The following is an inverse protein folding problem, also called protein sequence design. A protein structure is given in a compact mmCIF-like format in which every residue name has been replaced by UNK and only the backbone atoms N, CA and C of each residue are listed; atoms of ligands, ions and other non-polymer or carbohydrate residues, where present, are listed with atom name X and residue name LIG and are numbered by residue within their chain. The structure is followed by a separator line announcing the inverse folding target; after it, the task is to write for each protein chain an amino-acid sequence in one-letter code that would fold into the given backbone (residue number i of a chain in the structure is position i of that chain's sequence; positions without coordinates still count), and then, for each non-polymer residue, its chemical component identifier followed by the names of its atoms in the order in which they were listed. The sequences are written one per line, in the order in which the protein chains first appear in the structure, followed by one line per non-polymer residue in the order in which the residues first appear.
data_IF_321349626068
#
_entry.id   IF_321349626068
#
_cell.length_a   1.000
_cell.length_b   1.000
_cell.length_c   1.000
_cell.angle_alpha   90.00
_cell.angle_beta   90.00
_cell.angle_gamma   90.00
#
_symmetry.space_group_name_H-M   'P 1'
#
loop_
_entity.id
_entity.type
_entity.pdbx_description
1 polymer ?
#
# COMPACT_ATOMS: atom_id res chain seq x y z
N UNK A 1 -27.72 -16.21 24.61
CA UNK A 1 -27.27 -15.21 23.79
C UNK A 1 -26.16 -14.88 23.91
N UNK A 2 -25.28 -14.93 22.38
CA UNK A 2 -24.00 -14.22 22.23
C UNK A 2 -24.14 -13.11 21.75
N UNK A 3 -23.10 -12.25 22.92
CA UNK A 3 -22.59 -10.94 22.59
C UNK A 3 -21.29 -10.40 22.37
N UNK A 4 -21.21 -9.66 21.09
CA UNK A 4 -20.03 -9.66 20.96
C UNK A 4 -19.84 -8.45 20.75
N UNK A 5 -18.22 -7.46 21.20
CA UNK A 5 -17.82 -6.61 21.06
C UNK A 5 -16.62 -6.31 20.99
N UNK A 6 -16.38 -5.30 19.96
CA UNK A 6 -14.44 -4.87 19.57
C UNK A 6 -14.37 -5.64 17.95
N UNK A 7 -13.79 -5.02 17.60
CA UNK A 7 -12.76 -4.94 15.95
C UNK A 7 -12.49 -6.68 15.86
N UNK A 8 -11.90 -7.50 16.90
CA UNK A 8 -11.33 -8.94 16.87
C UNK A 8 -9.99 -8.42 16.25
N UNK A 9 -9.71 -9.62 15.53
CA UNK A 9 -8.32 -9.57 14.61
C UNK A 9 -8.46 -10.23 13.75
N UNK A 10 -8.07 -10.30 12.77
CA UNK A 10 -7.41 -11.02 11.20
C UNK A 10 -6.37 -11.27 10.83
N UNK A 11 -6.50 -12.41 10.58
CA UNK A 11 -4.96 -13.12 9.64
C UNK A 11 -5.16 -13.79 8.19
N UNK A 12 -3.85 -13.31 7.72
CA UNK A 12 -3.97 -13.87 6.20
C UNK A 12 -2.81 -14.62 6.30
N UNK A 13 -2.79 -15.88 5.15
CA UNK A 13 -1.99 -16.51 4.91
C UNK A 13 -2.26 -16.96 2.79
N UNK A 14 -0.59 -16.49 2.54
CA UNK A 14 -1.30 -16.59 1.02
C UNK A 14 -1.15 -18.10 1.12
N UNK A 15 -2.20 -18.46 -0.13
CA UNK A 15 -2.24 -19.69 -0.71
C UNK A 15 -2.25 -20.26 -1.65
N UNK A 16 -1.21 -19.16 -2.53
CA UNK A 16 -1.04 -19.58 -4.35
C UNK A 16 0.79 -19.63 -4.29
N UNK A 17 1.42 -19.55 -3.67
CA UNK A 17 2.65 -20.13 -3.10
C UNK A 17 3.03 -21.06 -2.15
N UNK A 18 4.05 -21.60 -2.31
CA UNK A 18 4.62 -22.71 -0.85
C UNK A 18 6.22 -22.52 -1.11
N UNK A 19 6.71 -22.45 0.68
CA UNK A 19 7.78 -22.03 0.49
C UNK A 19 8.31 -21.39 2.01
N UNK A 20 9.28 -21.36 2.09
CA UNK A 20 10.53 -20.63 3.28
C UNK A 20 9.76 -19.39 3.40
N UNK A 21 9.22 -18.96 4.61
CA UNK A 21 9.55 -17.89 4.71
C UNK A 21 7.66 -17.54 4.52
N UNK A 22 6.56 -18.07 4.19
CA UNK A 22 5.41 -17.72 3.88
C UNK A 22 4.86 -18.09 5.43
N UNK A 23 3.70 -17.30 5.85
CA UNK A 23 3.36 -18.24 6.95
C UNK A 23 1.99 -17.62 7.41
N UNK A 24 1.23 -17.42 8.42
CA UNK A 24 0.31 -16.73 8.91
C UNK A 24 0.57 -15.26 9.36
N UNK A 25 0.15 -14.21 8.92
CA UNK A 25 0.51 -13.01 9.10
C UNK A 25 -0.86 -12.19 10.01
N UNK A 26 -0.75 -11.23 10.92
CA UNK A 26 -2.09 -10.49 11.39
C UNK A 26 -1.93 -8.93 10.22
N UNK A 27 -3.30 -8.69 10.15
CA UNK A 27 -3.65 -7.41 9.30
C UNK A 27 -3.48 -6.50 10.25
N UNK A 28 -2.57 -6.27 10.92
CA UNK A 28 -2.38 -5.03 11.84
C UNK A 28 -3.20 -4.71 13.05
N UNK A 29 -3.41 -3.59 13.13
CA UNK A 29 -4.47 -2.85 14.02
C UNK A 29 -5.80 -3.12 13.49
N UNK A 30 -7.02 -4.08 13.79
CA UNK A 30 -8.50 -3.93 12.97
C UNK A 30 -9.32 -2.72 14.03
N UNK A 31 -9.59 -1.79 13.04
CA UNK A 31 -10.50 -0.54 13.74
C UNK A 31 -11.55 -1.60 13.31
N UNK A 32 -12.37 -2.21 12.29
CA UNK A 32 -13.78 -2.48 11.57
C UNK A 32 -13.53 -3.28 10.57
N UNK A 33 -14.55 -4.67 10.91
CA UNK A 33 -14.42 -5.50 9.33
C UNK A 33 -15.95 -5.84 9.44
N UNK A 34 -16.20 -5.52 8.16
CA UNK A 34 -17.52 -5.90 7.83
C UNK A 34 -17.64 -7.36 6.08
N UNK A 35 -18.15 -8.73 6.98
CA UNK A 35 -18.16 -9.79 6.26
C UNK A 35 -19.70 -9.75 5.65
N UNK A 36 -20.02 -9.91 4.14
CA UNK A 36 -20.96 -9.86 4.06
C UNK A 36 -21.50 -11.42 3.15
N UNK A 37 -22.66 -12.43 3.40
CA UNK A 37 -22.89 -13.26 2.81
C UNK A 37 -24.10 -12.81 1.67
N UNK A 38 -23.81 -12.94 0.57
CA UNK A 38 -25.05 -12.45 -0.81
C UNK A 38 -25.67 -13.36 -1.18
N UNK A 39 -26.68 -13.28 -1.69
CA UNK A 39 -27.09 -14.41 -2.69
C UNK A 39 -28.34 -13.89 -3.59
N UNK A 40 -28.25 -14.14 -5.15
CA UNK A 40 -29.62 -13.60 -6.21
C UNK A 40 -30.66 -14.84 -5.91
N UNK A 41 -31.81 -14.13 -5.83
CA UNK A 41 -33.03 -14.52 -5.69
C UNK A 41 -33.45 -14.98 -7.03
N UNK A 42 -33.70 -15.91 -7.30
CA UNK A 42 -34.42 -16.65 -8.37
C UNK A 42 -36.03 -17.08 -8.90
N UNK A 43 -36.85 -15.91 -8.45
CA UNK A 43 -38.07 -16.46 -8.39
C UNK A 43 -38.76 -17.57 -9.66
N UNK A 44 -39.68 -17.75 -9.61
CA UNK A 44 -40.23 -18.61 -10.46
C UNK A 44 -41.92 -18.46 -10.72
N UNK A 45 -42.28 -17.74 -11.68
CA UNK A 45 -43.88 -16.87 -11.85
C UNK A 45 -44.70 -18.23 -12.14
N UNK A 46 -45.83 -18.59 -11.78
CA UNK A 46 -47.10 -18.87 -12.82
C UNK A 46 -48.06 -17.55 -13.53
N UNK A 47 -49.11 -17.81 -13.38
CA UNK A 47 -50.20 -16.46 -14.04
C UNK A 47 -50.42 -15.78 -13.33
N UNK A 48 -50.09 -16.32 -11.91
CA UNK A 48 -50.81 -14.93 -10.64
C UNK A 48 -49.52 -14.29 -10.59
N UNK A 49 -49.75 -13.19 -9.81
CA UNK A 49 -48.83 -11.38 -9.84
C UNK A 49 -47.66 -12.29 -8.38
N UNK A 50 -47.65 -13.10 -7.98
CA UNK A 50 -46.42 -13.94 -6.81
C UNK A 50 -46.06 -15.14 -7.34
N UNK A 51 -44.98 -15.07 -7.22
CA UNK A 51 -43.97 -16.36 -7.41
C UNK A 51 -44.60 -17.42 -7.02
N UNK A 52 -44.81 -18.77 -7.27
CA UNK A 52 -44.74 -19.80 -6.95
C UNK A 52 -43.94 -20.53 -6.38
N UNK A 53 -42.61 -20.38 -6.39
CA UNK A 53 -41.42 -20.93 -5.77
C UNK A 53 -39.88 -20.20 -5.97
N UNK A 54 -39.43 -19.50 -4.98
CA UNK A 54 -38.40 -19.19 -5.04
C UNK A 54 -37.03 -20.04 -4.88
N UNK A 55 -35.82 -19.78 -5.66
CA UNK A 55 -34.51 -20.37 -5.36
C UNK A 55 -33.64 -19.12 -5.16
N UNK A 56 -32.54 -20.04 -4.19
CA UNK A 56 -31.10 -18.87 -4.48
C UNK A 56 -30.53 -19.35 -5.74
N UNK A 57 -29.86 -18.58 -6.03
CA UNK A 57 -28.98 -18.50 -7.45
C UNK A 57 -27.51 -17.96 -7.26
N UNK A 58 -26.78 -17.12 -7.78
CA UNK A 58 -25.47 -16.79 -7.38
C UNK A 58 -24.77 -16.33 -6.05
N UNK A 59 -24.12 -17.17 -5.46
CA UNK A 59 -23.88 -16.54 -4.42
C UNK A 59 -22.28 -15.92 -4.25
N UNK A 60 -22.30 -14.59 -3.88
CA UNK A 60 -21.03 -13.94 -3.23
C UNK A 60 -20.89 -13.63 -1.87
N UNK A 61 -19.26 -13.79 -1.36
CA UNK A 61 -19.08 -13.15 -0.38
C UNK A 61 -18.20 -12.29 -0.56
N UNK A 62 -18.47 -11.14 -0.11
CA UNK A 62 -17.27 -9.69 0.39
C UNK A 62 -17.39 -9.47 1.61
N UNK A 63 -16.09 -9.07 1.90
CA UNK A 63 -15.02 -8.26 3.17
C UNK A 63 -14.85 -6.40 2.58
N UNK A 64 -15.03 -6.03 3.26
CA UNK A 64 -14.15 -4.57 3.92
C UNK A 64 -13.63 -4.44 5.60
N UNK A 65 -12.55 -4.50 5.36
CA UNK A 65 -11.34 -4.25 7.03
C UNK A 65 -11.04 -3.09 6.63
N UNK A 66 -10.99 -2.45 8.23
CA UNK A 66 -10.27 -1.35 8.09
C UNK A 66 -8.89 -1.16 9.64
N UNK A 67 -8.06 -1.14 8.79
CA UNK A 67 -6.48 -1.02 9.39
C UNK A 67 -6.03 0.21 9.64
N UNK A 68 -5.88 0.21 11.10
CA UNK A 68 -4.95 2.09 11.95
C UNK A 68 -3.17 1.47 11.31
N UNK A 69 -3.21 0.27 11.28
CA UNK A 69 -1.52 -0.02 11.19
C UNK A 69 -1.60 -1.44 10.39
N UNK A 70 -0.74 -0.87 9.14
CA UNK A 70 -0.41 -2.65 8.22
C UNK A 70 1.32 -2.75 8.16
N UNK A 71 1.36 -3.86 7.98
CA UNK A 71 2.85 -4.47 7.63
C UNK A 71 3.18 -4.25 6.39
N UNK A 72 4.03 -3.25 5.90
CA UNK A 72 4.33 -3.55 4.43
C UNK A 72 4.42 -4.89 3.42
N UNK A 73 4.85 -6.01 4.25
CA UNK A 73 4.86 -6.97 3.60
C UNK A 73 3.46 -7.46 3.53
N UNK A 74 2.58 -6.70 4.07
CA UNK A 74 1.24 -7.57 3.43
C UNK A 74 0.69 -7.26 2.38
N UNK A 75 1.36 -6.11 1.83
CA UNK A 75 0.81 -5.21 0.51
C UNK A 75 1.26 -6.28 0.13
N UNK A 76 2.65 -7.21 -0.39
CA UNK A 76 2.86 -7.90 -1.25
C UNK A 76 2.12 -9.14 -0.85
N UNK A 77 2.20 -9.72 0.21
CA UNK A 77 1.28 -10.70 0.55
C UNK A 77 -0.39 -10.60 -0.34
N UNK A 78 -1.02 -9.91 -0.07
CA UNK A 78 -2.29 -10.19 -0.10
C UNK A 78 -2.99 -9.01 -1.73
N UNK A 79 -1.84 -8.07 -2.14
CA UNK A 79 -2.12 -7.52 -3.76
C UNK A 79 -1.42 -7.81 -4.60
N UNK A 80 -0.22 -7.56 -4.20
CA UNK A 80 0.85 -7.74 -5.72
C UNK A 80 1.38 -9.17 -5.82
N UNK A 81 1.72 -9.81 -4.92
CA UNK A 81 1.99 -11.21 -5.32
C UNK A 81 3.92 -11.20 -5.14
N UNK A 82 4.29 -9.89 -4.96
CA UNK A 82 5.93 -9.48 -5.29
C UNK A 82 6.88 -10.11 -3.88
N UNK A 83 7.99 -10.38 -4.18
CA UNK A 83 9.08 -10.15 -3.28
C UNK A 83 9.58 -8.69 -2.70
N UNK A 84 9.09 -8.55 -1.48
CA UNK A 84 9.44 -7.26 -1.32
C UNK A 84 11.22 -7.75 -0.79
N UNK A 85 11.92 -6.29 -0.95
CA UNK A 85 13.30 -5.83 -0.60
C UNK A 85 13.57 -5.22 0.14
N UNK A 86 14.62 -5.43 1.09
CA UNK A 86 15.27 -3.98 1.90
C UNK A 86 15.48 -3.07 1.55
N UNK A 87 14.74 -2.12 2.15
CA UNK A 87 14.89 -0.27 1.70
C UNK A 87 13.80 0.05 1.58
N UNK A 88 13.89 1.50 1.60
CA UNK A 88 12.91 2.15 1.15
C UNK A 88 13.24 3.54 0.58
N UNK A 89 12.49 4.60 -0.17
CA UNK A 89 12.72 5.70 -0.46
C UNK A 89 12.02 7.04 0.42
N UNK A 90 13.31 7.94 0.93
CA UNK A 90 13.16 8.67 1.77
C UNK A 90 13.21 9.80 0.91
N UNK A 91 12.24 11.64 1.91
CA UNK A 91 12.58 12.55 1.35
C UNK A 91 13.24 13.27 1.74
N UNK A 92 14.39 14.12 0.96
CA UNK A 92 15.87 14.90 1.57
C UNK A 92 14.20 16.33 0.76
N UNK A 93 13.85 17.26 2.14
CA UNK A 93 13.21 18.02 1.72
C UNK A 93 13.79 19.45 1.64
N UNK A 94 14.02 20.63 0.97
CA UNK A 94 14.26 21.85 1.10
C UNK A 94 15.95 21.72 1.59
N UNK A 95 16.56 20.65 1.33
CA UNK A 95 18.20 20.65 1.92
C UNK A 95 18.35 22.09 1.43
N UNK A 96 19.08 22.70 2.44
CA UNK A 96 19.59 24.04 2.66
C UNK A 96 20.89 23.78 1.75
N UNK A 97 21.70 24.43 0.46
CA UNK A 97 23.02 24.75 -0.21
C UNK A 97 23.01 25.89 -0.31
N UNK A 98 24.37 26.29 -0.31
CA UNK A 98 24.81 27.78 -1.28
C UNK A 98 25.93 27.19 -2.38
N UNK A 99 26.02 27.82 -3.50
CA UNK A 99 26.56 27.63 -4.66
C UNK A 99 28.00 28.41 -4.56
N UNK A 100 28.69 27.68 -4.33
CA UNK A 100 30.79 28.16 -4.43
C UNK A 100 30.42 29.36 -5.19
N UNK A 101 31.13 30.25 -4.60
CA UNK A 101 31.38 31.39 -5.09
C UNK A 101 32.42 31.32 -6.39
N UNK A 102 33.36 29.94 -6.62
CA UNK A 102 33.91 29.71 -8.11
C UNK A 102 34.04 28.44 -8.88
N UNK A 103 34.76 28.18 -9.67
CA UNK A 103 34.50 27.01 -10.42
C UNK A 103 34.78 26.22 -9.18
N UNK A 104 34.68 24.53 -9.56
CA UNK A 104 33.43 24.23 -9.99
C UNK A 104 31.97 24.83 -9.17
N UNK A 105 31.21 24.68 -9.90
CA UNK A 105 29.70 25.63 -9.50
C UNK A 105 29.12 24.65 -8.79
N UNK A 106 29.46 23.49 -8.04
CA UNK A 106 28.59 21.67 -8.02
C UNK A 106 28.29 22.15 -5.91
N UNK A 107 27.20 21.37 -6.19
CA UNK A 107 26.76 20.86 -4.47
C UNK A 107 26.87 19.47 -4.70
N UNK A 108 27.04 19.14 -4.08
CA UNK A 108 26.70 17.56 -3.21
C UNK A 108 25.69 17.02 -2.15
N UNK A 109 25.00 16.74 -2.57
CA UNK A 109 23.55 16.18 -1.09
C UNK A 109 24.24 15.65 -0.36
N UNK A 110 23.65 15.88 1.06
CA UNK A 110 23.79 14.68 2.20
C UNK A 110 23.79 13.60 2.12
N UNK A 111 22.83 13.52 1.11
CA UNK A 111 22.47 11.78 0.85
C UNK A 111 22.88 11.10 -0.50
N UNK A 112 24.29 11.86 -0.95
CA UNK A 112 24.69 11.50 -2.44
C UNK A 112 24.72 10.16 -2.78
N UNK A 113 25.50 9.19 -1.97
CA UNK A 113 25.93 7.83 -2.08
C UNK A 113 24.65 7.03 -2.33
N UNK A 114 23.36 7.08 -1.98
CA UNK A 114 22.43 6.92 -2.27
C UNK A 114 21.42 7.17 -2.92
N UNK A 115 21.71 8.96 -3.61
CA UNK A 115 20.44 9.35 -4.53
C UNK A 115 19.69 8.58 -5.14
N UNK A 116 18.09 8.98 -5.51
CA UNK A 116 17.47 8.12 -6.25
C UNK A 116 17.03 9.30 -7.30
N UNK A 117 16.33 10.24 -6.98
CA UNK A 117 15.98 11.52 -7.94
C UNK A 117 15.65 12.48 -7.51
N UNK A 118 15.30 13.42 -8.76
CA UNK A 118 15.35 14.94 -8.20
C UNK A 118 14.07 15.26 -8.21
N UNK A 119 13.59 16.21 -7.61
CA UNK A 119 12.45 16.63 -6.90
C UNK A 119 12.82 18.74 -7.06
N UNK A 120 13.74 18.67 -7.75
CA UNK A 120 14.13 20.51 -8.09
C UNK A 120 14.67 21.31 -6.74
N UNK A 121 15.16 22.26 -7.49
CA UNK A 121 15.97 22.94 -6.53
C UNK A 121 15.08 24.55 -6.46
N UNK A 122 15.10 25.34 -5.59
CA UNK A 122 14.69 26.68 -5.20
C UNK A 122 15.89 27.71 -4.51
N UNK A 123 15.63 29.47 -5.21
CA UNK A 123 16.36 30.67 -4.17
C UNK A 123 15.84 30.14 -2.77
N UNK A 124 16.65 30.21 -1.80
CA UNK A 124 16.47 30.42 -0.92
C UNK A 124 15.69 31.67 -0.11
N UNK A 125 15.99 32.41 -0.71
CA UNK A 125 15.40 33.98 -0.68
C UNK A 125 14.47 34.46 -1.08
N UNK A 126 13.93 33.89 -2.36
CA UNK A 126 12.55 34.14 -3.11
C UNK A 126 11.90 32.86 -3.35
N UNK A 127 12.13 31.36 -2.94
CA UNK A 127 11.29 30.67 -3.45
C UNK A 127 11.01 30.15 -5.47
N UNK A 128 12.10 30.78 -6.13
CA UNK A 128 11.56 30.75 -7.22
C UNK A 128 12.42 29.19 -7.59
N UNK A 129 12.15 28.97 -8.74
CA UNK A 129 12.55 27.54 -9.32
C UNK A 129 13.14 27.93 -9.91
N UNK A 130 14.56 26.90 -10.25
CA UNK A 130 15.55 26.70 -10.95
C UNK A 130 14.91 25.94 -12.25
N UNK A 131 15.59 25.82 -13.16
CA UNK A 131 14.99 25.02 -14.42
C UNK A 131 15.94 23.88 -14.39
N UNK A 132 15.51 22.77 -14.80
CA UNK A 132 16.66 21.42 -15.21
C UNK A 132 16.98 21.80 -16.77
N UNK A 133 18.74 21.56 -17.05
CA UNK A 133 19.35 22.03 -18.34
C UNK A 133 20.58 20.59 -18.59
N UNK A 134 20.64 20.75 -19.50
CA UNK A 134 21.88 19.32 -19.70
C UNK A 134 22.67 19.98 -19.24
N UNK A 135 23.27 21.84 -19.83
CA UNK A 135 24.25 22.38 -19.30
C UNK A 135 23.74 24.01 -18.90
N UNK A 136 23.88 24.01 -18.26
CA UNK A 136 23.57 25.54 -17.15
C UNK A 136 24.20 26.56 -17.58
N UNK A 137 24.25 27.36 -18.39
CA UNK A 137 24.74 28.53 -18.94
C UNK A 137 23.62 30.24 -18.27
N UNK A 138 22.29 30.25 -17.88
CA UNK A 138 22.03 31.04 -17.60
C UNK A 138 21.62 30.65 -16.06
N UNK A 139 21.69 32.21 -15.49
CA UNK A 139 20.74 32.35 -14.10
C UNK A 139 19.63 31.08 -14.09
N UNK A 140 19.48 30.35 -12.44
CA UNK A 140 18.25 30.03 -12.43
C UNK A 140 18.33 28.45 -13.00
N UNK A 141 19.20 27.98 -13.37
CA UNK A 141 19.59 26.21 -14.41
C UNK A 141 20.28 25.68 -13.64
N UNK A 142 20.11 24.82 -12.85
CA UNK A 142 20.65 23.60 -13.03
C UNK A 142 20.77 21.74 -13.60
N UNK A 143 21.58 21.31 -13.74
CA UNK A 143 21.87 20.15 -13.72
C UNK A 143 22.28 18.94 -12.50
N UNK A 144 21.82 18.03 -12.72
CA UNK A 144 22.04 17.07 -11.72
C UNK A 144 22.83 15.82 -12.32
N UNK A 145 23.80 14.98 -11.97
CA UNK A 145 24.17 13.71 -12.24
C UNK A 145 23.38 12.49 -11.29
N UNK A 146 22.41 11.72 -11.82
CA UNK A 146 21.70 10.69 -10.89
C UNK A 146 22.51 10.02 -10.22
N UNK A 147 24.05 9.63 -10.97
CA UNK A 147 24.64 8.31 -10.67
C UNK A 147 25.15 8.70 -9.36
N UNK A 148 25.90 10.67 -8.88
CA UNK A 148 26.73 11.03 -7.72
C UNK A 148 25.69 12.16 -6.54
N UNK A 149 24.63 12.00 -7.30
CA UNK A 149 23.71 13.13 -6.63
C UNK A 149 24.69 14.64 -6.58
N UNK A 150 25.35 15.08 -7.77
CA UNK A 150 25.97 16.40 -7.59
C UNK A 150 25.52 17.19 -8.59
N UNK A 151 24.75 18.47 -8.15
CA UNK A 151 24.24 19.11 -8.92
C UNK A 151 25.15 20.37 -9.08
N UNK A 152 24.82 20.40 -10.46
CA UNK A 152 25.78 21.50 -11.18
C UNK A 152 25.01 22.61 -11.73
N UNK A 153 25.54 24.07 -11.24
CA UNK A 153 24.72 25.45 -11.22
C UNK A 153 25.46 26.18 -12.65
N UNK A 154 25.00 27.07 -12.92
CA UNK A 154 25.75 28.08 -14.27
C UNK A 154 26.65 29.23 -12.97
N UNK A 155 27.60 29.79 -13.42
CA UNK A 155 28.08 31.02 -12.49
C UNK A 155 27.39 31.94 -12.29
N UNK A 156 26.41 32.56 -13.50
CA UNK A 156 25.51 33.60 -12.69
C UNK A 156 25.06 33.46 -11.44
N UNK A 157 24.99 32.15 -10.94
CA UNK A 157 24.33 32.00 -9.54
C UNK A 157 25.22 31.90 -8.37
N UNK A 158 26.48 31.98 -8.55
CA UNK A 158 27.50 31.93 -8.15
C UNK A 158 27.34 32.28 -6.35
N UNK A 159 27.67 31.77 -5.42
CA UNK A 159 27.39 32.38 -4.29
C UNK A 159 26.01 32.19 -3.86
N UNK A 160 24.84 31.75 -4.62
CA UNK A 160 23.26 32.04 -4.17
C UNK A 160 23.30 30.51 -3.33
N UNK A 161 22.36 31.21 -2.13
CA UNK A 161 21.69 30.09 -1.14
C UNK A 161 20.63 29.33 -1.90
N UNK A 162 20.39 27.81 -2.10
CA UNK A 162 19.61 27.60 -2.40
C UNK A 162 18.94 26.40 -1.80
N UNK A 163 18.13 25.74 -2.32
CA UNK A 163 17.22 24.49 -1.26
C UNK A 163 16.80 23.56 -1.78
N UNK A 164 17.64 22.36 -1.91
CA UNK A 164 17.26 21.38 -2.83
C UNK A 164 16.48 20.35 -2.46
N UNK A 165 15.51 19.70 -3.30
CA UNK A 165 14.64 18.69 -2.93
C UNK A 165 14.94 17.26 -3.68
N UNK A 166 15.12 16.42 -3.03
CA UNK A 166 15.25 15.18 -3.74
C UNK A 166 14.72 13.63 -3.27
N UNK A 167 14.87 12.63 -3.62
CA UNK A 167 14.75 11.05 -3.05
C UNK A 167 16.04 10.89 -2.98
N UNK A 168 16.24 9.49 -1.58
CA UNK A 168 17.13 8.79 -1.87
C UNK A 168 17.30 6.88 -1.06
N UNK A 169 17.74 6.42 -1.41
CA UNK A 169 17.12 4.80 -0.80
C UNK A 169 18.11 4.76 0.35
N UNK A 170 17.00 4.68 1.28
CA UNK A 170 17.67 3.72 2.41
C UNK A 170 18.09 2.44 2.44
N UNK A 171 18.62 1.56 2.65
CA UNK A 171 19.32 0.28 1.95
C UNK A 171 19.20 -0.39 3.10
N UNK A 172 19.34 0.09 4.50
CA UNK A 172 19.37 -1.10 5.88
C UNK A 172 17.71 -0.80 6.37
N UNK A 173 16.62 -0.13 5.92
CA UNK A 173 15.64 -0.09 6.72
C UNK A 173 14.53 -0.07 5.47
N UNK A 174 13.19 -0.40 6.45
CA UNK A 174 12.12 -0.57 5.27
C UNK A 174 12.22 -1.82 4.61
N UNK A 175 10.58 -1.12 4.01
CA UNK A 175 10.54 -2.56 2.71
C UNK A 175 9.70 -2.03 1.25
N UNK A 176 10.61 -2.17 0.53
CA UNK A 176 10.09 -1.40 -1.03
C UNK A 176 9.65 -2.70 -1.96
N UNK A 177 8.35 -2.28 -2.46
CA UNK A 177 8.16 -3.24 -3.60
C UNK A 177 7.58 -2.52 -4.73
N UNK A 178 8.29 -3.52 -5.65
CA UNK A 178 8.09 -2.93 -6.94
C UNK A 178 6.73 -3.31 -7.88
N UNK A 179 5.79 -2.61 -8.03
CA UNK A 179 5.08 -2.72 -8.21
C UNK A 179 4.82 -3.03 -10.25
N UNK A 180 4.74 -4.04 -10.79
CA UNK A 180 5.10 -4.53 -12.46
C UNK A 180 3.29 -4.50 -12.59
N UNK A 181 3.19 -4.18 -14.11
CA UNK A 181 2.05 -4.30 -14.79
C UNK A 181 2.35 -6.04 -15.03
N UNK A 182 1.12 -6.66 -14.39
CA UNK A 182 1.22 -8.26 -14.55
C UNK A 182 0.26 -8.64 -15.59
N UNK A 183 -0.04 -10.36 -16.31
CA UNK A 183 -0.93 -10.44 -17.08
C UNK A 183 -2.16 -10.41 -16.55
N UNK A 184 -2.90 -10.28 -16.82
CA UNK A 184 -4.72 -10.50 -16.71
C UNK A 184 -4.78 -11.71 -16.47
N UNK A 185 -5.88 -11.55 -15.15
CA UNK A 185 -6.22 -13.11 -13.85
C UNK A 185 -5.06 -13.49 -13.22
N UNK A 186 -3.98 -12.66 -13.05
CA UNK A 186 -2.37 -13.13 -11.84
C UNK A 186 -3.03 -12.54 -10.65
N UNK A 187 -3.09 -13.31 -9.51
CA UNK A 187 -3.87 -12.56 -8.52
C UNK A 187 -3.17 -13.16 -6.99
N UNK A 188 -2.70 -13.07 -6.28
CA UNK A 188 -2.65 -13.33 -4.96
C UNK A 188 -3.87 -14.03 -4.39
N UNK A 189 -3.73 -15.34 -3.88
CA UNK A 189 -4.99 -15.55 -3.30
C UNK A 189 -4.68 -16.33 -1.57
N UNK A 190 -5.15 -15.90 -0.77
CA UNK A 190 -5.22 -16.13 0.72
C UNK A 190 -6.06 -16.18 1.69
N UNK A 191 -6.02 -16.96 2.59
CA UNK A 191 -6.83 -17.39 3.58
C UNK A 191 -7.04 -16.40 4.70
N UNK A 192 -7.90 -16.23 4.79
CA UNK A 192 -8.12 -15.45 6.02
C UNK A 192 -9.61 -16.07 7.19
N UNK A 193 -8.72 -15.51 8.55
CA UNK A 193 -9.37 -15.93 9.52
C UNK A 193 -9.63 -14.74 10.64
N UNK A 194 -10.57 -14.82 10.74
CA UNK A 194 -11.28 -13.40 11.84
C UNK A 194 -12.03 -14.70 13.04
N UNK A 195 -11.58 -13.87 14.05
CA UNK A 195 -11.51 -13.80 15.30
C UNK A 195 -11.93 -12.83 16.41
N UNK A 196 -12.80 -13.36 16.53
CA UNK A 196 -13.57 -11.93 18.12
C UNK A 196 -13.71 -12.78 19.23
N UNK A 197 -13.53 -12.38 20.45
CA UNK A 197 -13.99 -12.69 21.61
C UNK A 197 -14.24 -11.74 22.58
N UNK A 198 -15.28 -12.09 23.40
CA UNK A 198 -15.88 -11.35 24.57
C UNK A 198 -16.44 -11.98 25.59
N UNK A 199 -16.33 -11.88 26.18
CA UNK A 199 -16.60 -12.51 28.01
C UNK A 199 -16.67 -13.91 27.79
N UNK A 200 -14.95 -14.45 26.83
CA UNK A 200 -15.45 -15.74 26.78
C UNK A 200 -16.02 -16.31 25.58
N UNK A 201 -16.74 -15.50 25.03
CA UNK A 201 -17.47 -16.53 24.04
C UNK A 201 -16.69 -16.05 22.85
N UNK A 202 -16.26 -16.77 21.84
CA UNK A 202 -15.64 -16.67 20.66
C UNK A 202 -16.58 -15.92 19.41
N UNK A 203 -16.02 -15.96 18.12
CA UNK A 203 -16.82 -16.00 16.98
C UNK A 203 -15.37 -16.34 16.12
N UNK A 204 -15.35 -17.08 15.38
CA UNK A 204 -14.22 -17.41 14.31
C UNK A 204 -15.14 -17.55 13.20
N UNK A 205 -14.56 -16.98 12.06
CA UNK A 205 -14.75 -16.98 10.55
C UNK A 205 -13.89 -17.63 9.95
N UNK A 206 -13.39 -18.57 9.68
CA UNK A 206 -12.41 -18.52 8.47
C UNK A 206 -12.66 -18.94 7.04
N UNK A 207 -11.81 -18.01 6.01
CA UNK A 207 -11.98 -18.44 4.60
C UNK A 207 -11.32 -19.15 4.04
N UNK A 208 -11.35 -20.01 3.09
CA UNK A 208 -10.15 -20.71 2.82
C UNK A 208 -9.71 -20.34 1.60
N UNK A 209 -10.39 -19.47 0.54
CA UNK A 209 -9.59 -18.97 -0.43
C UNK A 209 -10.64 -17.30 -1.08
N UNK A 210 -9.40 -16.25 -0.57
CA UNK A 210 -9.39 -14.85 -0.36
C UNK A 210 -8.84 -13.78 -1.66
N UNK A 211 -9.55 -13.18 -2.43
CA UNK A 211 -8.73 -12.48 -3.37
C UNK A 211 -8.67 -11.09 -2.92
N UNK A 212 -7.81 -10.00 -2.69
CA UNK A 212 -8.28 -8.52 -2.51
C UNK A 212 -8.29 -7.88 -3.90
N UNK A 213 -9.69 -7.28 -3.82
CA UNK A 213 -10.07 -5.89 -4.95
C UNK A 213 -9.91 -4.97 -4.78
N UNK A 214 -9.78 -4.20 -3.93
CA UNK A 214 -8.57 -2.83 -3.47
C UNK A 214 -8.14 -2.48 -2.32
N UNK A 215 -7.54 -2.00 -2.87
CA UNK A 215 -6.38 -1.35 -1.65
C UNK A 215 -6.52 0.18 -1.60
N UNK A 216 -7.09 1.15 -0.57
CA UNK A 216 -7.36 2.23 -0.05
C UNK A 216 -6.09 3.00 0.62
N UNK A 217 -5.48 3.64 0.36
CA UNK A 217 -4.02 4.56 1.31
C UNK A 217 -4.84 6.08 1.49
N UNK A 218 -5.95 6.34 2.27
CA UNK A 218 -6.18 7.77 2.63
C UNK A 218 -5.35 8.68 2.97
N UNK A 219 -5.22 9.87 2.67
CA UNK A 219 -4.70 10.47 3.66
C UNK A 219 -5.33 11.95 4.26
N UNK A 220 -5.29 12.51 5.71
CA UNK A 220 -5.61 13.32 5.96
C UNK A 220 -5.09 14.10 6.90
N UNK A 221 -5.54 15.21 6.64
CA UNK A 221 -4.33 16.00 7.56
C UNK A 221 -4.33 16.32 9.28
N UNK A 222 -5.85 16.15 9.83
CA UNK A 222 -6.78 16.31 10.81
C UNK A 222 -7.14 14.68 11.75
N UNK A 223 -6.77 13.50 10.90
CA UNK A 223 -7.08 12.15 11.28
C UNK A 223 -6.18 11.46 10.86
N UNK A 224 -6.01 9.97 11.48
CA UNK A 224 -5.02 8.95 11.19
C UNK A 224 -5.34 8.51 9.79
N UNK A 225 -4.25 7.55 9.34
CA UNK A 225 -4.76 6.95 7.70
C UNK A 225 -4.89 5.80 8.46
N UNK A 226 -6.22 5.76 7.47
CA UNK A 226 -6.96 4.35 7.89
C UNK A 226 -7.10 3.90 6.84
N UNK A 227 -6.30 2.69 6.75
CA UNK A 227 -6.26 1.89 5.32
C UNK A 227 -7.69 1.17 5.27
N UNK A 228 -7.96 0.97 4.04
CA UNK A 228 -9.18 0.25 3.91
C UNK A 228 -8.48 -1.20 2.62
N UNK A 229 -9.14 -2.36 2.58
CA UNK A 229 -8.97 -3.54 2.12
C UNK A 229 -10.49 -4.44 2.06
N UNK A 230 -10.66 -3.90 0.53
CA UNK A 230 -11.86 -5.14 0.22
C UNK A 230 -11.43 -6.26 -0.38
N UNK A 231 -11.90 -7.60 -0.39
CA UNK A 231 -11.69 -8.42 -0.56
C UNK A 231 -13.01 -9.64 -1.13
N UNK A 232 -12.77 -10.74 -1.75
CA UNK A 232 -14.14 -11.51 -1.99
C UNK A 232 -13.72 -12.78 -1.89
N UNK A 233 -14.27 -13.89 -1.17
CA UNK A 233 -14.15 -14.85 -0.97
C UNK A 233 -14.69 -15.98 -1.86
N UNK A 234 -14.04 -16.75 -2.45
CA UNK A 234 -14.37 -18.36 -3.02
C UNK A 234 -14.15 -19.64 -2.62
N UNK A 235 -14.53 -20.97 -3.39
CA UNK A 235 -14.64 -22.37 -3.30
C UNK A 235 -12.77 -22.60 -3.09
N UNK A 236 -12.25 -23.10 -2.34
CA UNK A 236 -11.28 -23.85 -2.90
C UNK A 236 -11.16 -25.18 -3.64
N UNK A 237 -9.84 -25.75 -4.14
CA UNK A 237 -9.67 -26.86 -4.72
C UNK A 237 -11.17 -28.25 -4.20
N UNK A 238 -11.66 -28.25 -3.19
CA UNK A 238 -12.26 -28.83 -2.67
C UNK A 238 -13.74 -28.68 -2.74
N UNK A 239 -13.89 -27.09 -2.92
CA UNK A 239 -15.05 -26.82 -3.09
C UNK A 239 -15.62 -26.40 -2.13
N UNK A 240 -14.93 -25.95 -0.66
CA UNK A 240 -15.12 -25.90 0.39
C UNK A 240 -15.13 -23.98 0.59
N UNK A 241 -15.80 -23.04 0.65
CA UNK A 241 -15.12 -21.60 0.71
C UNK A 241 -14.65 -21.52 2.12
N UNK A 242 -15.56 -21.55 3.14
CA UNK A 242 -15.13 -21.62 4.77
C UNK A 242 -15.38 -22.58 6.10
N UNK A 243 -15.53 -21.96 7.12
CA UNK A 243 -15.76 -22.33 8.46
C UNK A 243 -16.30 -20.93 9.19
N UNK A 244 -17.44 -21.43 9.60
CA UNK A 244 -18.04 -20.09 10.76
C UNK A 244 -18.29 -21.13 12.05
N UNK A 245 -17.43 -20.81 13.46
CA UNK A 245 -17.30 -21.32 14.23
C UNK A 245 -18.23 -19.96 15.68
N UNK A 246 -18.96 -20.56 16.51
CA UNK A 246 -19.39 -19.83 17.59
C UNK A 246 -19.60 -20.40 18.49
N UNK A 247 -19.52 -19.98 19.77
CA UNK A 247 -19.50 -20.87 21.19
C UNK A 247 -21.02 -20.51 21.40
N UNK A 248 -21.78 -21.04 21.70
CA UNK A 248 -22.86 -21.23 22.33
C UNK A 248 -22.93 -21.47 23.87
#
# INVERSE_FOLDING_TARGET
MQLSFGSGAVWGERTDVTGSGIGPRQFGVLQDIQIDFDWTDKPLYGQLQFPVAIARGQGKITGKAKFAQILGLLYSDIFFGLTPVTGQFALSQLEAASIPAATPYTVTVANATNYNDDLGVVYAASGKRFNRAATPSGAGQYSVNFATGIYTFSSADASAAVLISYTYNLTTSGSKLTITNQVMGTTPTFKATFYTNYAGSGTALRLNACMAGKLSLPTKIDDWMIQELDFSAFADASGTIGYLSTVE
#
